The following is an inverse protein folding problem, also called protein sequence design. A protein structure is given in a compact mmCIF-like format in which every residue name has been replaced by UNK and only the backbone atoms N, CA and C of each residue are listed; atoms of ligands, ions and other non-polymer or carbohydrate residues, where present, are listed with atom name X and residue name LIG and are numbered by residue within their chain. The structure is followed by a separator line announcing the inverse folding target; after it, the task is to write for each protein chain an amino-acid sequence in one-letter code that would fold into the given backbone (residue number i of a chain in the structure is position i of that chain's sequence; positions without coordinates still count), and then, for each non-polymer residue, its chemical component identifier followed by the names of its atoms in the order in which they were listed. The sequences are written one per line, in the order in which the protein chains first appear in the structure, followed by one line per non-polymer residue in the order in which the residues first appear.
data_IF_639289234320
#
_entry.id   IF_639289234320
#
_cell.length_a   1.000
_cell.length_b   1.000
_cell.length_c   1.000
_cell.angle_alpha   90.00
_cell.angle_beta   90.00
_cell.angle_gamma   90.00
#
_symmetry.space_group_name_H-M   'P 1'
#
loop_
_entity.id
_entity.type
_entity.pdbx_description
1 polymer ?
#
# COMPACT_ATOMS: atom_id res chain seq x y z
N UNK A 1 32.80 -13.45 34.60
CA UNK A 1 32.31 -13.97 33.60
C UNK A 1 31.09 -13.89 33.20
N UNK A 2 30.56 -13.54 33.05
CA UNK A 2 28.77 -12.84 32.59
C UNK A 2 28.34 -13.19 31.49
N UNK A 3 28.11 -14.06 31.04
CA UNK A 3 26.92 -14.38 29.44
C UNK A 3 26.10 -13.56 29.51
N UNK A 4 26.34 -12.67 28.42
CA UNK A 4 25.36 -11.64 28.11
C UNK A 4 24.57 -12.32 27.58
N UNK A 5 23.27 -12.40 27.80
CA UNK A 5 21.98 -12.80 27.16
C UNK A 5 21.95 -11.98 25.74
N UNK A 6 21.56 -13.55 24.89
CA UNK A 6 21.20 -13.12 23.66
C UNK A 6 19.96 -12.28 24.10
N UNK A 7 19.26 -11.27 23.70
CA UNK A 7 18.12 -10.36 23.04
C UNK A 7 17.23 -11.50 22.55
N UNK A 8 16.07 -11.11 22.60
CA UNK A 8 15.65 -11.92 21.67
C UNK A 8 15.09 -11.98 20.33
N UNK A 9 15.58 -12.53 19.17
CA UNK A 9 15.67 -12.25 18.16
C UNK A 9 14.46 -11.14 17.76
N UNK A 10 14.50 -9.93 17.18
CA UNK A 10 13.42 -9.16 16.98
C UNK A 10 13.08 -10.27 15.97
N UNK A 11 11.55 -10.27 16.10
CA UNK A 11 10.26 -11.28 14.80
C UNK A 11 10.16 -9.73 14.15
N UNK A 12 10.18 -8.45 14.03
CA UNK A 12 9.30 -7.65 14.10
C UNK A 12 9.29 -6.66 12.47
N UNK A 13 10.35 -6.40 11.91
CA UNK A 13 11.02 -6.22 10.69
C UNK A 13 11.02 -7.12 9.44
N UNK A 14 10.44 -8.25 9.58
CA UNK A 14 10.13 -9.03 8.67
C UNK A 14 9.25 -8.30 7.17
N UNK A 15 10.44 -7.51 6.60
CA UNK A 15 9.55 -7.54 5.32
C UNK A 15 9.61 -8.18 4.65
N UNK A 16 8.47 -8.94 4.64
CA UNK A 16 7.70 -9.88 4.47
C UNK A 16 7.13 -9.86 2.58
N UNK A 17 8.59 -9.92 1.85
CA UNK A 17 8.73 -9.55 0.91
C UNK A 17 8.01 -10.64 -0.08
N UNK A 18 8.37 -12.49 0.32
CA UNK A 18 7.72 -12.99 -0.15
C UNK A 18 6.56 -13.24 0.28
N UNK A 19 5.65 -13.07 1.25
CA UNK A 19 4.00 -12.28 1.29
C UNK A 19 3.83 -11.33 0.32
N UNK A 20 4.73 -10.18 0.11
CA UNK A 20 4.07 -9.13 -0.37
C UNK A 20 4.12 -9.20 -2.24
N UNK A 21 4.56 -10.41 -2.69
CA UNK A 21 4.68 -10.96 -3.89
C UNK A 21 3.90 -12.27 -4.31
N UNK A 22 3.60 -12.57 -3.02
CA UNK A 22 2.86 -14.07 -3.31
C UNK A 22 1.50 -13.82 -2.40
N UNK A 23 0.58 -13.21 -2.98
CA UNK A 23 -0.61 -12.65 -1.92
C UNK A 23 -0.92 -13.10 -0.66
N UNK A 24 -0.46 -12.31 0.01
CA UNK A 24 -0.69 -12.54 2.04
C UNK A 24 -1.87 -13.25 1.91
N UNK A 25 -2.54 -14.82 2.08
CA UNK A 25 -3.65 -15.24 2.74
C UNK A 25 -3.82 -16.20 2.11
N UNK A 26 -3.89 -17.44 2.69
CA UNK A 26 -4.52 -19.10 2.47
C UNK A 26 -5.63 -19.40 3.39
N UNK A 27 -6.38 -18.17 2.89
CA UNK A 27 -8.25 -18.01 2.98
C UNK A 27 -8.35 -18.12 1.60
N UNK A 28 -9.28 -19.06 1.13
CA UNK A 28 -10.64 -18.63 0.06
C UNK A 28 -11.41 -17.83 0.45
N UNK A 29 -10.51 -16.35 0.45
CA UNK A 29 -11.73 -15.40 0.27
C UNK A 29 -12.43 -15.50 -0.97
N UNK A 30 -13.88 -15.75 -0.89
CA UNK A 30 -15.26 -15.27 -2.10
C UNK A 30 -14.73 -14.09 -2.79
N UNK A 31 -13.75 -12.98 -2.81
CA UNK A 31 -12.89 -12.04 -3.39
C UNK A 31 -12.35 -12.68 -3.74
N UNK A 32 -11.29 -13.76 -3.80
CA UNK A 32 -10.14 -14.22 -4.30
C UNK A 32 -10.22 -14.58 -5.78
N UNK A 33 -11.90 -14.62 -5.72
CA UNK A 33 -12.43 -15.40 -6.79
C UNK A 33 -12.62 -14.27 -8.40
N UNK A 34 -12.70 -12.93 -8.01
CA UNK A 34 -13.27 -11.98 -8.76
C UNK A 34 -11.79 -11.51 -9.13
N UNK A 35 -11.82 -10.86 -10.81
CA UNK A 35 -11.09 -10.43 -11.57
C UNK A 35 -10.35 -9.35 -10.88
N UNK A 36 -9.12 -9.25 -10.62
CA UNK A 36 -8.63 -8.30 -10.33
C UNK A 36 -8.49 -6.80 -10.47
N UNK A 37 -8.56 -6.71 -12.02
CA UNK A 37 -9.04 -5.78 -13.00
C UNK A 37 -10.16 -4.94 -11.86
N UNK A 38 -11.46 -5.45 -11.63
CA UNK A 38 -12.82 -4.82 -11.48
C UNK A 38 -11.82 -4.52 -10.17
N UNK A 39 -11.63 -5.05 -9.29
CA UNK A 39 -11.01 -4.38 -7.75
C UNK A 39 -10.34 -3.27 -7.81
N UNK A 40 -9.27 -2.98 -8.80
CA UNK A 40 -8.93 -1.69 -8.93
C UNK A 40 -9.24 -0.74 -9.42
N UNK A 41 -10.05 -1.14 -10.69
CA UNK A 41 -10.95 -0.12 -11.27
C UNK A 41 -11.68 0.96 -9.89
N UNK A 42 -12.56 -0.12 -9.48
CA UNK A 42 -13.61 0.31 -8.25
C UNK A 42 -12.61 1.14 -6.93
N UNK A 43 -11.62 0.17 -6.97
CA UNK A 43 -10.64 1.18 -5.90
C UNK A 43 -10.61 2.21 -6.30
N UNK A 44 -9.96 2.24 -7.72
CA UNK A 44 -9.24 3.95 -7.86
C UNK A 44 -10.93 5.03 -8.25
N UNK A 45 -12.03 4.67 -8.31
CA UNK A 45 -13.02 5.08 -8.40
C UNK A 45 -13.19 5.69 -7.32
N UNK A 46 -13.68 4.88 -6.39
CA UNK A 46 -14.21 5.07 -4.91
C UNK A 46 -13.27 5.79 -3.81
N UNK A 47 -12.04 5.70 -4.85
CA UNK A 47 -10.93 7.05 -4.04
C UNK A 47 -11.02 8.32 -4.70
N UNK A 48 -10.95 8.44 -6.07
CA UNK A 48 -11.91 9.42 -6.68
C UNK A 48 -12.68 10.48 -5.77
N UNK A 49 -14.28 9.66 -6.23
CA UNK A 49 -14.96 9.85 -5.26
C UNK A 49 -14.92 10.57 -3.87
N UNK A 50 -14.45 9.63 -2.99
CA UNK A 50 -14.09 10.34 -1.39
C UNK A 50 -13.30 11.71 -1.40
N UNK A 51 -12.28 11.37 -2.20
CA UNK A 51 -11.61 12.85 -2.72
C UNK A 51 -12.53 13.54 -2.67
N UNK A 52 -12.77 13.47 -3.54
CA UNK A 52 -13.72 14.72 -4.37
C UNK A 52 -15.03 15.08 -3.37
N UNK A 53 -15.71 14.35 -2.36
CA UNK A 53 -16.78 15.13 -1.02
C UNK A 53 -15.93 16.20 -0.29
N UNK A 54 -17.32 17.13 -0.11
CA UNK A 54 -16.74 18.27 0.32
C UNK A 54 -17.93 18.67 1.36
N UNK A 55 -19.00 17.63 1.86
CA UNK A 55 -19.13 17.89 3.45
C UNK A 55 -18.88 16.85 4.22
N UNK A 56 -18.86 17.02 5.79
CA UNK A 56 -18.84 16.47 6.47
C UNK A 56 -19.56 15.08 6.61
N UNK A 57 -21.01 15.54 6.84
CA UNK A 57 -21.98 14.69 6.65
C UNK A 57 -21.52 13.61 5.47
N UNK A 58 -21.59 13.77 4.33
CA UNK A 58 -20.93 13.06 3.29
C UNK A 58 -20.12 11.88 3.59
N UNK A 59 -18.60 12.73 3.91
CA UNK A 59 -17.49 11.94 4.50
C UNK A 59 -17.78 10.87 5.44
N UNK A 60 -18.96 11.24 6.49
CA UNK A 60 -18.84 10.23 7.52
C UNK A 60 -19.91 8.58 7.23
N UNK A 61 -20.72 9.28 6.26
CA UNK A 61 -21.36 8.03 5.42
C UNK A 61 -20.44 7.03 4.63
N UNK A 62 -19.49 7.80 3.94
CA UNK A 62 -18.80 7.26 3.62
C UNK A 62 -17.33 6.31 3.86
N UNK A 63 -16.91 7.23 4.76
CA UNK A 63 -16.45 6.13 5.81
C UNK A 63 -17.26 5.05 6.30
N UNK A 64 -18.77 5.02 6.58
CA UNK A 64 -18.98 3.86 7.29
C UNK A 64 -19.30 3.09 6.06
N UNK A 65 -19.63 3.42 4.26
CA UNK A 65 -19.60 2.48 3.72
C UNK A 65 -17.96 1.39 3.85
N UNK A 66 -17.23 2.43 3.55
CA UNK A 66 -15.53 1.52 3.65
C UNK A 66 -14.89 0.70 4.83
N UNK A 67 -15.83 0.93 5.79
CA UNK A 67 -15.77 0.10 6.80
C UNK A 67 -16.62 -1.04 6.48
N UNK A 68 -17.46 -1.07 6.39
CA UNK A 68 -18.80 -2.22 5.60
C UNK A 68 -17.97 -3.34 4.51
N UNK A 69 -17.35 -2.31 3.77
CA UNK A 69 -16.32 -2.95 2.15
C UNK A 69 -15.48 -3.56 2.72
N UNK A 70 -14.49 -2.96 4.20
CA UNK A 70 -13.71 -3.88 4.51
C UNK A 70 -13.65 -5.13 5.50
N UNK A 71 -14.70 -4.84 6.13
CA UNK A 71 -15.94 -6.56 7.20
C UNK A 71 -15.82 -6.88 5.87
N UNK A 72 -16.56 -6.94 5.18
CA UNK A 72 -16.82 -7.73 3.40
C UNK A 72 -15.67 -8.51 2.92
N UNK A 73 -14.51 -7.56 2.79
CA UNK A 73 -13.39 -7.84 2.29
C UNK A 73 -12.43 -8.98 3.73
N UNK A 74 -12.83 -9.36 5.15
CA UNK A 74 -11.94 -10.15 5.33
C UNK A 74 -10.29 -9.45 5.90
N UNK A 75 -10.67 -7.43 5.90
CA UNK A 75 -9.41 -7.54 6.12
C UNK A 75 -8.95 -7.66 7.75
N UNK A 76 -7.83 -8.37 8.04
CA UNK A 76 -7.27 -8.82 9.41
C UNK A 76 -6.83 -7.51 10.22
N UNK A 77 -7.32 -7.28 11.20
CA UNK A 77 -7.13 -5.86 11.84
C UNK A 77 -6.16 -5.93 12.23
N UNK A 78 -5.20 -7.06 12.61
CA UNK A 78 -4.15 -6.87 12.70
C UNK A 78 -2.62 -5.92 11.46
N UNK A 79 -3.58 -6.37 10.33
CA UNK A 79 -2.59 -5.57 9.21
C UNK A 79 -3.01 -3.97 9.21
N UNK A 80 -3.78 -3.59 10.02
CA UNK A 80 -4.20 -1.98 10.13
C UNK A 80 -3.15 -1.52 11.20
N UNK A 81 -2.40 -2.37 12.29
CA UNK A 81 -0.97 -2.15 13.23
C UNK A 81 0.28 -1.80 12.51
N UNK A 82 0.45 -1.83 11.19
CA UNK A 82 1.37 -1.36 10.62
C UNK A 82 1.52 -0.19 9.73
N UNK A 83 -0.28 0.84 9.83
CA UNK A 83 -0.56 1.95 9.66
C UNK A 83 -0.80 2.77 10.65
N UNK A 84 -0.39 2.41 12.14
CA UNK A 84 -0.90 2.99 13.38
C UNK A 84 0.54 4.54 13.24
N UNK A 85 1.58 4.21 12.68
CA UNK A 85 2.54 5.25 12.70
C UNK A 85 2.32 6.37 11.77
N UNK A 86 1.59 6.22 10.44
CA UNK A 86 1.31 6.89 9.66
C UNK A 86 0.28 7.74 9.72
N UNK A 87 -0.89 6.54 10.67
CA UNK A 87 -2.20 7.97 11.35
C UNK A 87 -1.95 8.46 12.58
N UNK A 88 -0.61 7.96 13.16
CA UNK A 88 -0.07 9.22 14.30
C UNK A 88 0.58 10.41 13.15
N UNK A 89 1.21 9.88 12.45
CA UNK A 89 2.16 11.12 11.89
C UNK A 89 0.35 12.47 10.91
N UNK A 90 -0.36 11.76 10.57
CA UNK A 90 -1.26 12.43 9.73
C UNK A 90 -2.22 13.20 10.67
N UNK A 91 -2.55 12.60 12.23
CA UNK A 91 -2.98 13.24 13.13
C UNK A 91 -2.26 14.66 13.65
N UNK A 92 -0.68 14.29 13.65
CA UNK A 92 0.47 15.01 14.15
C UNK A 92 0.20 16.44 13.22
N UNK A 93 0.27 16.37 12.14
CA UNK A 93 -0.05 17.46 11.33
C UNK A 93 -1.46 18.45 11.07
N UNK A 94 -2.50 17.01 11.54
CA UNK A 94 -4.23 17.87 11.23
C UNK A 94 -3.88 18.97 12.61
N UNK A 95 -3.74 18.78 13.93
CA UNK A 95 -3.46 19.18 14.66
C UNK A 95 -3.23 20.82 14.50
N UNK A 96 -2.12 20.79 13.68
CA UNK A 96 -1.91 22.38 13.05
C UNK A 96 -2.94 22.76 12.25
N UNK A 97 -3.93 22.52 11.54
CA UNK A 97 -4.73 23.34 10.52
C UNK A 97 -5.75 24.13 11.46
N UNK A 98 -6.43 23.80 12.18
CA UNK A 98 -7.25 25.25 13.42
C UNK A 98 -6.39 26.24 13.86
N UNK A 99 -4.93 26.09 13.66
CA UNK A 99 -4.32 27.19 14.18
C UNK A 99 -3.22 27.48 12.82
N UNK A 100 -3.66 26.87 11.67
CA UNK A 100 -2.93 27.97 10.52
C UNK A 100 -3.74 28.79 9.48
N UNK A 101 -5.21 28.07 9.70
CA UNK A 101 -6.12 28.52 9.13
C UNK A 101 -6.99 29.59 8.91
N UNK A 102 -6.55 30.89 8.30
CA UNK A 102 -7.79 32.40 9.07
C UNK A 102 -8.88 31.93 9.40
N UNK A 103 -9.97 31.86 9.81
CA UNK A 103 -11.43 31.77 9.88
C UNK A 103 -12.10 32.43 11.04
N UNK A 104 -13.35 32.03 11.56
CA UNK A 104 -14.02 32.09 12.77
C UNK A 104 -13.31 31.76 14.15
N UNK A 105 -12.62 32.78 15.00
CA UNK A 105 -11.95 32.38 16.15
C UNK A 105 -13.41 31.31 17.29
N UNK A 106 -12.98 29.54 17.32
CA UNK A 106 -14.28 29.14 18.37
C UNK A 106 -13.74 29.33 19.78
N UNK A 107 -12.29 29.26 19.78
CA UNK A 107 -11.87 29.36 21.22
C UNK A 107 -9.83 30.17 21.21
N UNK A 108 -10.18 31.24 21.86
CA UNK A 108 -9.05 31.58 21.94
C UNK A 108 -8.62 31.75 23.10
N UNK A 109 -7.20 30.69 23.08
CA UNK A 109 -6.19 30.54 24.31
C UNK A 109 -4.55 31.01 24.19
N UNK A 110 -5.05 31.96 24.57
CA UNK A 110 -3.75 33.01 24.33
C UNK A 110 -3.63 33.75 22.98
N UNK A 111 -2.76 33.71 22.74
CA UNK A 111 -1.83 34.27 21.53
C UNK A 111 -2.60 33.50 20.07
N UNK A 112 -2.83 32.14 20.71
CA UNK A 112 -3.15 30.92 19.48
C UNK A 112 -5.20 30.72 19.49
N UNK A 113 -5.56 31.80 18.28
CA UNK A 113 -6.98 31.30 17.72
C UNK A 113 -7.17 29.79 16.97
N UNK A 114 -8.00 29.30 17.35
CA UNK A 114 -8.49 28.01 17.12
C UNK A 114 -9.38 28.28 15.57
N UNK A 115 -9.47 27.72 14.73
CA UNK A 115 -10.45 28.53 13.40
C UNK A 115 -11.73 27.09 13.38
N UNK A 116 -12.79 27.64 13.17
CA UNK A 116 -13.89 26.81 13.38
C UNK A 116 -13.22 25.78 11.80
N UNK A 117 -13.23 27.07 10.90
CA UNK A 117 -12.82 26.23 9.87
C UNK A 117 -11.91 25.42 9.69
N UNK A 118 -10.69 25.29 9.88
CA UNK A 118 -9.93 24.58 10.12
C UNK A 118 -9.89 23.14 10.79
N UNK A 119 -10.66 23.28 11.79
CA UNK A 119 -11.36 22.21 12.85
C UNK A 119 -12.01 21.30 11.73
N UNK A 120 -13.21 21.93 11.00
CA UNK A 120 -14.04 21.25 10.07
C UNK A 120 -12.66 20.84 8.92
N UNK A 121 -11.88 21.51 8.68
CA UNK A 121 -10.87 20.31 7.18
C UNK A 121 -10.14 19.96 7.90
N UNK A 122 -9.79 19.99 8.68
CA UNK A 122 -9.00 18.84 9.87
C UNK A 122 -9.89 17.16 9.74
N UNK A 123 -10.84 17.33 10.56
CA UNK A 123 -11.94 16.39 10.53
C UNK A 123 -12.27 16.02 9.60
N UNK A 124 -12.63 16.62 8.49
CA UNK A 124 -13.69 16.19 7.03
C UNK A 124 -11.79 15.39 6.27
N UNK A 125 -10.85 15.85 6.38
CA UNK A 125 -9.80 15.23 5.81
C UNK A 125 -9.21 13.78 6.28
N UNK A 126 -9.31 13.95 7.79
CA UNK A 126 -9.09 12.50 8.45
C UNK A 126 -10.14 11.38 8.04
N UNK A 127 -11.62 11.51 8.04
CA UNK A 127 -12.29 10.96 7.78
C UNK A 127 -12.35 10.44 6.07
N UNK A 128 -12.05 11.21 5.11
CA UNK A 128 -11.51 10.96 3.92
C UNK A 128 -10.05 10.24 3.91
N UNK A 129 -9.23 10.56 4.46
CA UNK A 129 -8.23 9.41 4.13
C UNK A 129 -8.39 8.35 5.19
N UNK A 130 -8.97 8.04 5.83
CA UNK A 130 -9.46 7.19 6.57
C UNK A 130 -10.35 6.01 4.99
N UNK A 131 -11.75 6.74 4.76
CA UNK A 131 -12.28 5.81 4.21
C UNK A 131 -11.61 5.44 3.25
N UNK A 132 -10.56 6.18 2.09
CA UNK A 132 -10.11 5.86 1.16
C UNK A 132 -9.39 4.95 1.42
N UNK A 133 -8.09 5.04 2.62
CA UNK A 133 -7.60 3.48 3.24
C UNK A 133 -7.81 2.30 3.32
N UNK A 134 -9.77 2.15 3.97
CA UNK A 134 -10.02 1.20 4.34
C UNK A 134 -10.72 0.79 3.06
N UNK A 135 -11.16 1.46 1.56
CA UNK A 135 -11.73 1.20 0.87
C UNK A 135 -10.63 0.42 0.00
N UNK A 136 -9.28 0.70 -0.17
CA UNK A 136 -8.12 0.08 -0.62
C UNK A 136 -7.65 -1.20 -0.21
N UNK A 137 -7.64 -1.37 0.90
CA UNK A 137 -8.07 -2.53 2.11
C UNK A 137 -8.52 -3.01 1.56
N UNK A 138 -9.87 -3.11 1.99
CA UNK A 138 -11.04 -4.07 1.40
C UNK A 138 -10.68 -4.61 -0.39
N UNK A 139 -10.71 -3.59 -1.26
CA UNK A 139 -10.46 -3.90 -2.25
C UNK A 139 -9.37 -4.28 -3.17
N UNK A 140 -8.15 -3.88 -2.42
CA UNK A 140 -6.81 -4.18 -3.40
C UNK A 140 -5.76 -5.21 -2.37
N UNK A 141 -6.12 -4.92 -1.05
CA UNK A 141 -4.82 -6.01 0.00
C UNK A 141 -5.00 -7.48 -0.33
N UNK A 142 -5.86 -8.48 -1.08
CA UNK A 142 -5.74 -9.39 -0.87
C UNK A 142 -5.20 -9.96 -2.23
N UNK A 143 -4.84 -9.18 -3.32
CA UNK A 143 -4.27 -9.16 -4.81
C UNK A 143 -2.85 -9.56 -4.40
N UNK A 144 -2.42 -10.36 -4.96
CA UNK A 144 -0.54 -10.15 -5.20
C UNK A 144 0.03 -9.87 -5.97
N UNK A 145 1.10 -9.05 -5.39
CA UNK A 145 1.63 -7.82 -6.02
C UNK A 145 1.88 -8.37 -8.13
N UNK A 146 1.99 -9.55 -8.49
CA UNK A 146 1.99 -10.07 -9.75
C UNK A 146 0.33 -10.02 -10.49
N UNK A 147 -0.97 -10.10 -9.48
CA UNK A 147 -2.00 -10.12 -10.45
C UNK A 147 -2.37 -8.70 -10.51
N UNK A 148 -1.77 -7.54 -9.52
CA UNK A 148 -1.71 -6.20 -9.98
C UNK A 148 -0.72 -5.92 -11.09
N UNK A 149 0.04 -6.11 -11.27
CA UNK A 149 0.76 -5.81 -12.74
C UNK A 149 0.07 -6.86 -13.76
N UNK A 150 -0.31 -7.98 -13.83
CA UNK A 150 -1.44 -8.56 -14.59
C UNK A 150 -2.72 -7.56 -15.31
N UNK A 151 -3.42 -6.93 -14.05
CA UNK A 151 -4.59 -6.00 -14.54
C UNK A 151 -4.25 -5.03 -14.93
N UNK A 152 -2.96 -4.39 -14.67
CA UNK A 152 -2.63 -3.38 -15.65
C UNK A 152 -2.35 -3.28 -16.79
N UNK A 153 -1.29 -4.49 -16.69
CA UNK A 153 -0.96 -4.71 -18.87
C UNK A 153 -2.28 -5.14 -19.31
N UNK A 154 -3.63 -5.29 -18.63
CA UNK A 154 -4.94 -6.01 -19.49
C UNK A 154 -5.80 -4.45 -18.95
N UNK A 155 -5.84 -3.39 -18.57
CA UNK A 155 -6.22 -2.16 -18.40
C UNK A 155 -5.42 -1.37 -19.82
N UNK A 156 -4.41 -1.69 -20.78
CA UNK A 156 -3.93 -1.05 -21.38
C UNK A 156 -2.43 -0.38 -20.96
N UNK A 157 -2.24 -0.78 -19.75
CA UNK A 157 -0.68 -0.27 -19.66
C UNK A 157 0.33 -1.32 -20.58
N UNK A 158 1.45 -0.28 -21.50
CA UNK A 158 2.26 -0.73 -22.08
C UNK A 158 2.74 -2.32 -21.54
N UNK A 159 3.12 -3.45 -22.79
CA UNK A 159 3.87 -4.47 -22.18
C UNK A 159 5.25 -4.22 -21.57
N UNK A 160 5.86 -3.60 -21.92
CA UNK A 160 7.22 -3.24 -21.99
C UNK A 160 7.66 -2.32 -20.13
N UNK A 161 6.55 -1.83 -20.00
CA UNK A 161 6.41 -1.20 -18.31
C UNK A 161 5.83 -2.70 -17.53
N UNK A 162 5.16 -3.66 -17.73
CA UNK A 162 4.55 -4.51 -17.25
C UNK A 162 5.66 -5.82 -17.12
N UNK A 163 6.45 -5.84 -17.97
CA UNK A 163 7.58 -6.58 -18.16
C UNK A 163 8.83 -6.44 -16.79
N UNK A 164 8.93 -4.80 -17.12
CA UNK A 164 10.10 -4.60 -16.06
C UNK A 164 9.43 -4.57 -14.61
N UNK A 165 8.42 -4.44 -14.48
CA UNK A 165 7.49 -4.56 -13.16
C UNK A 165 7.66 -5.92 -12.69
N UNK A 166 7.13 -6.93 -13.45
CA UNK A 166 7.64 -8.28 -13.30
C UNK A 166 8.62 -9.02 -12.62
N UNK A 167 9.58 -8.52 -13.41
CA UNK A 167 11.15 -8.55 -13.48
C UNK A 167 11.47 -8.11 -12.03
N UNK A 168 11.03 -6.66 -11.65
CA UNK A 168 11.50 -5.92 -11.24
C UNK A 168 11.14 -6.50 -9.40
N UNK A 169 9.91 -7.12 -9.60
CA UNK A 169 9.08 -7.65 -8.76
C UNK A 169 9.69 -9.30 -7.91
N UNK A 170 10.55 -9.72 -9.25
CA UNK A 170 10.94 -11.09 -9.02
C UNK A 170 12.50 -10.72 -8.19
N UNK A 171 12.98 -9.61 -8.82
CA UNK A 171 14.06 -9.38 -8.39
C UNK A 171 14.35 -8.78 -6.71
N UNK A 172 13.60 -8.02 -6.39
CA UNK A 172 13.27 -8.03 -4.97
C UNK A 172 13.51 -8.51 -4.50
N UNK A 173 12.50 -9.58 -3.95
CA UNK A 173 12.64 -11.19 -3.70
C UNK A 173 13.82 -11.78 -3.26
N UNK A 174 14.23 -11.69 -4.17
CA UNK A 174 16.20 -12.47 -4.71
C UNK A 174 16.87 -11.85 -4.01
N UNK A 175 17.06 -10.08 -4.32
CA UNK A 175 17.94 -9.59 -3.43
C UNK A 175 17.85 -9.56 -2.35
N UNK A 176 16.88 -9.06 -1.64
CA UNK A 176 16.10 -9.49 -0.18
C UNK A 176 17.00 -10.85 0.53
N UNK A 177 16.59 -11.94 -0.28
CA UNK A 177 17.31 -13.50 0.22
C UNK A 177 18.94 -13.34 0.03
N UNK A 178 19.43 -12.20 -0.92
CA UNK A 178 20.90 -12.36 -0.73
C UNK A 178 21.01 -11.22 0.30
N UNK A 179 20.41 -10.27 0.47
CA UNK A 179 20.41 -9.27 1.39
C UNK A 179 20.91 -10.45 2.91
N UNK A 180 19.92 -11.32 3.03
CA UNK A 180 19.62 -11.87 4.09
C UNK A 180 21.00 -12.78 4.51
N UNK A 181 21.28 -13.09 3.58
CA UNK A 181 22.21 -14.38 3.52
C UNK A 181 23.45 -13.26 4.35
N UNK A 182 24.17 -12.14 3.51
CA UNK A 182 25.25 -10.91 3.62
C UNK A 182 24.76 -11.22 4.86
N UNK A 183 24.13 -10.51 5.76
CA UNK A 183 23.58 -10.16 6.78
C UNK A 183 23.86 -11.09 7.85
N UNK A 184 23.29 -12.60 7.62
CA UNK A 184 24.26 -13.19 8.59
C UNK A 184 25.68 -13.79 8.64
N UNK A 185 26.16 -13.69 7.46
CA UNK A 185 27.67 -13.50 7.49
C UNK A 185 28.26 -12.85 8.16
N UNK A 186 27.76 -11.49 8.16
CA UNK A 186 28.23 -10.34 8.91
C UNK A 186 28.26 -10.39 10.73
N UNK A 187 26.85 -10.73 10.99
CA UNK A 187 26.52 -11.09 12.42
C UNK A 187 27.16 -13.01 12.83
N UNK A 188 27.67 -13.57 11.86
CA UNK A 188 28.80 -14.85 11.96
C UNK A 188 29.89 -14.06 12.69
N UNK A 189 30.66 -13.23 12.03
CA UNK A 189 31.57 -12.37 12.11
C UNK A 189 31.34 -11.58 13.73
N UNK A 190 30.80 -11.45 14.38
CA UNK A 190 30.20 -10.74 15.38
C UNK A 190 30.13 -9.42 14.97
N UNK A 191 29.86 -8.85 14.04
CA UNK A 191 29.22 -7.79 13.84
C UNK A 191 28.29 -7.26 14.35
N UNK A 192 27.89 -6.21 15.21
CA UNK A 192 26.74 -5.10 15.68
C UNK A 192 26.73 -4.14 15.20
N UNK A 193 25.65 -3.77 14.72
CA UNK A 193 25.21 -2.18 14.12
C UNK A 193 25.50 -1.40 15.12
N UNK A 194 25.96 -0.30 15.30
CA UNK A 194 26.24 0.62 16.22
C UNK A 194 26.24 2.39 15.14
N UNK A 195 25.61 3.37 15.77
CA UNK A 195 26.05 4.24 15.15
C UNK A 195 27.35 5.09 15.09
N UNK A 196 28.42 4.25 14.43
CA UNK A 196 30.02 4.40 14.51
C UNK A 196 30.29 4.31 13.35
N UNK A 197 31.30 5.22 12.78
CA UNK A 197 32.18 5.39 11.47
C UNK A 197 32.31 3.46 10.93
N UNK A 198 32.60 3.03 11.55
CA UNK A 198 32.80 1.42 11.31
C UNK A 198 31.46 0.86 11.07
N UNK A 199 30.44 0.95 11.63
CA UNK A 199 29.84 0.28 11.35
C UNK A 199 28.56 1.19 10.17
N UNK A 200 28.87 2.29 9.57
CA UNK A 200 28.39 2.84 8.37
C UNK A 200 29.46 2.35 7.36
N UNK A 201 31.04 2.29 7.57
CA UNK A 201 31.64 1.76 6.29
C UNK A 201 31.36 0.32 6.31
N UNK A 202 30.74 -0.40 7.38
CA UNK A 202 30.71 -2.19 6.57
C UNK A 202 29.01 -2.26 6.35
N UNK A 203 28.29 -1.42 6.31
CA UNK A 203 27.36 -1.02 6.05
C UNK A 203 26.82 -0.60 4.37
N UNK A 204 27.68 -0.13 4.10
CA UNK A 204 28.10 0.59 3.06
C UNK A 204 29.06 -0.22 1.90
N UNK A 205 29.64 -1.29 2.49
CA UNK A 205 30.04 -2.55 1.58
C UNK A 205 28.74 -3.64 1.30
N UNK A 206 28.42 -3.53 2.44
CA UNK A 206 27.00 -4.72 2.25
C UNK A 206 26.31 -4.14 0.82
N UNK A 207 25.65 -2.75 0.97
CA UNK A 207 24.77 -2.41 0.11
C UNK A 207 25.41 -2.20 -1.30
N UNK A 208 27.12 -1.43 -1.49
CA UNK A 208 27.95 -1.50 -2.56
C UNK A 208 27.91 -3.47 -3.09
N UNK A 209 28.59 -4.52 -2.22
CA UNK A 209 28.14 -5.63 -2.86
C UNK A 209 27.13 -6.27 -3.35
N UNK A 210 25.89 -5.50 -2.66
CA UNK A 210 24.58 -5.95 -3.15
C UNK A 210 23.96 -5.33 -4.86
N UNK A 211 24.44 -4.44 -4.33
CA UNK A 211 24.60 -3.58 -5.85
C UNK A 211 25.26 -3.93 -7.05
N UNK A 212 26.83 -4.59 -6.49
CA UNK A 212 27.24 -5.50 -7.95
C UNK A 212 26.84 -6.61 -8.38
N UNK A 213 26.19 -7.55 -7.56
CA UNK A 213 25.91 -8.51 -7.58
C UNK A 213 24.80 -8.72 -8.28
N UNK A 214 23.74 -7.58 -8.14
CA UNK A 214 22.21 -7.13 -8.62
C UNK A 214 22.70 -6.81 -10.08
N UNK A 215 22.99 -5.93 -10.18
CA UNK A 215 23.71 -6.02 -11.88
C UNK A 215 24.43 -6.78 -12.79
N UNK A 216 25.18 -7.21 -12.02
CA UNK A 216 25.25 -8.88 -12.43
C UNK A 216 24.69 -9.69 -12.72
N UNK A 217 23.91 -9.61 -12.38
CA UNK A 217 22.34 -10.60 -12.58
C UNK A 217 21.67 -10.51 -13.24
N UNK A 218 21.47 -9.26 -13.58
CA UNK A 218 20.66 -8.34 -14.09
C UNK A 218 21.26 -8.85 -15.95
N UNK A 219 22.54 -8.66 -15.74
CA UNK A 219 23.13 -9.04 -17.55
C UNK A 219 22.79 -10.23 -17.41
N UNK A 220 23.24 -11.21 -16.54
CA UNK A 220 23.08 -12.78 -16.80
C UNK A 220 21.40 -13.38 -17.23
N UNK A 221 20.62 -12.76 -16.42
CA UNK A 221 19.24 -12.85 -16.36
C UNK A 221 19.28 -12.34 -18.47
N UNK A 222 19.62 -10.77 -18.86
CA UNK A 222 19.30 -10.65 -20.39
C UNK A 222 19.90 -11.53 -21.19
N UNK A 223 21.17 -11.76 -20.60
CA UNK A 223 21.67 -12.59 -21.76
C UNK A 223 20.90 -14.15 -21.48
N UNK A 224 20.64 -14.60 -20.52
CA UNK A 224 19.70 -15.78 -20.58
C UNK A 224 18.56 -15.86 -21.40
N UNK A 225 17.69 -14.44 -21.11
CA UNK A 225 16.50 -14.37 -21.68
C UNK A 225 16.57 -14.50 -23.29
N UNK A 226 17.81 -13.96 -23.54
CA UNK A 226 18.13 -13.95 -25.07
C UNK A 226 18.29 -15.34 -25.83
N UNK A 227 19.29 -15.74 -25.10
CA UNK A 227 19.37 -17.44 -25.46
C UNK A 227 18.22 -18.04 -25.60
N UNK A 228 16.84 -18.00 -24.91
CA UNK A 228 16.08 -19.03 -25.01
C UNK A 228 15.08 -17.81 -25.71
N UNK A 229 15.40 -17.35 -26.48
CA UNK A 229 14.67 -16.51 -27.93
C UNK A 229 13.66 -15.90 -27.66
N UNK A 230 13.84 -14.85 -26.62
CA UNK A 230 12.58 -13.98 -25.96
C UNK A 230 12.56 -12.76 -27.17
N UNK A 231 11.46 -12.71 -27.20
CA UNK A 231 10.62 -11.99 -28.74
C UNK A 231 10.26 -10.98 -27.98
N UNK A 232 10.53 -10.06 -26.75
CA UNK A 232 10.22 -9.38 -26.15
C UNK A 232 8.93 -8.92 -25.75
N UNK A 233 8.73 -10.00 -25.32
CA UNK A 233 6.72 -10.17 -24.81
C UNK A 233 7.15 -11.20 -23.48
N UNK A 234 6.99 -11.10 -22.51
CA UNK A 234 6.73 -12.10 -21.69
C UNK A 234 4.92 -12.49 -21.67
N UNK A 235 4.79 -13.71 -22.03
CA UNK A 235 3.32 -13.98 -21.91
C UNK A 235 2.96 -14.22 -20.66
N UNK A 236 2.07 -13.98 -20.10
CA UNK A 236 1.14 -13.93 -19.12
C UNK A 236 0.24 -15.20 -18.78
N UNK A 237 0.58 -16.35 -18.45
CA UNK A 237 0.10 -17.76 -18.25
C UNK A 237 -1.70 -17.19 -17.54
N UNK A 238 -1.42 -17.01 -16.87
CA UNK A 238 -2.88 -16.40 -15.66
C UNK A 238 -4.00 -15.87 -16.71
N UNK A 239 -4.88 -16.26 -17.04
CA UNK A 239 -6.16 -15.95 -17.85
C UNK A 239 -6.90 -15.31 -16.82
N UNK A 240 -7.39 -14.59 -15.93
CA UNK A 240 -8.81 -14.18 -15.42
C UNK A 240 -9.87 -14.02 -16.01
N UNK A 241 -10.60 -15.05 -16.32
CA UNK A 241 -11.81 -14.60 -17.16
C UNK A 241 -12.50 -13.78 -16.91
N UNK A 242 -13.28 -12.90 -16.92
CA UNK A 242 -14.38 -11.94 -16.92
C UNK A 242 -15.84 -13.49 -16.74
N UNK A 243 -16.50 -12.81 -15.13
CA UNK A 243 -17.10 -13.42 -15.07
C UNK A 243 -18.15 -12.65 -14.09
N UNK A 244 -20.06 -13.20 -14.36
CA UNK A 244 -21.14 -12.02 -14.40
C UNK A 244 -20.72 -11.21 -12.60
N UNK A 245 -20.30 -12.21 -11.91
CA UNK A 245 -19.68 -11.74 -10.55
C UNK A 245 -19.54 -10.78 -10.70
N UNK A 246 -18.16 -10.33 -11.45
CA UNK A 246 -16.99 -9.12 -11.67
C UNK A 246 -18.08 -7.77 -12.40
N UNK A 247 -18.97 -8.04 -13.00
CA UNK A 247 -19.93 -7.14 -13.71
C UNK A 247 -20.94 -6.58 -12.41
N UNK A 248 -21.26 -7.27 -11.67
CA UNK A 248 -21.94 -6.68 -10.22
C UNK A 248 -21.33 -5.98 -9.32
N UNK A 249 -20.32 -6.81 -9.22
CA UNK A 249 -19.00 -5.88 -7.97
C UNK A 249 -18.83 -4.45 -8.69
N UNK A 250 -18.70 -4.65 -10.22
CA UNK A 250 -18.34 -3.40 -10.58
C UNK A 250 -19.58 -2.60 -10.65
N UNK A 251 -20.94 -2.82 -11.04
CA UNK A 251 -22.35 -1.98 -11.28
C UNK A 251 -22.16 -1.29 -9.45
N UNK A 252 -22.29 -2.34 -8.37
CA UNK A 252 -22.27 -2.35 -6.90
C UNK A 252 -21.54 -0.36 -6.66
N UNK A 253 -20.26 -0.90 -6.92
CA UNK A 253 -19.13 0.53 -6.85
C UNK A 253 -19.86 1.04 -7.81
N UNK A 254 -20.20 1.43 -8.49
CA UNK A 254 -20.34 2.47 -9.23
C UNK A 254 -21.64 3.05 -8.85
N UNK A 255 -22.78 2.47 -8.22
CA UNK A 255 -24.14 2.93 -7.85
C UNK A 255 -23.96 3.41 -6.52
N UNK A 256 -22.83 2.81 -5.38
CA UNK A 256 -22.34 3.92 -3.97
C UNK A 256 -21.32 5.37 -4.85
N UNK A 257 -20.93 4.95 -5.52
CA UNK A 257 -20.07 6.48 -5.94
C UNK A 257 -21.47 7.38 -6.29
N UNK A 258 -22.10 7.03 -7.60
CA UNK A 258 -23.36 7.49 -7.47
C UNK A 258 -24.02 8.36 -6.58
N UNK A 259 -24.48 7.52 -5.33
CA UNK A 259 -25.24 7.56 -4.63
C UNK A 259 -24.28 8.56 -2.83
N UNK A 260 -22.85 8.40 -3.32
CA UNK A 260 -22.40 9.57 -2.23
C UNK A 260 -22.13 10.58 -2.97
N UNK A 261 -22.17 10.51 -3.91
CA UNK A 261 -21.99 12.07 -5.20
C UNK A 261 -23.25 13.20 -5.09
N UNK A 262 -24.40 12.58 -4.95
CA UNK A 262 -25.80 12.65 -5.48
C UNK A 262 -26.07 13.10 -3.77
N UNK A 263 -25.72 12.64 -2.50
CA UNK A 263 -25.48 12.69 -1.06
C UNK A 263 -24.93 14.22 -1.17
N UNK A 264 -23.77 14.06 -1.33
CA UNK A 264 -23.34 14.97 -1.09
C UNK A 264 -23.48 16.68 -1.60
N UNK A 265 -24.57 16.59 -2.77
CA UNK A 265 -24.82 17.38 -3.97
C UNK A 265 -26.08 18.16 -2.57
N UNK A 266 -26.91 16.79 -2.37
CA UNK A 266 -27.71 17.28 -1.64
C UNK A 266 -27.68 17.83 -0.48
N UNK A 267 -26.42 17.31 -0.05
CA UNK A 267 -26.16 17.83 1.55
C UNK A 267 -25.41 19.49 1.31
N UNK A 268 -25.11 19.54 -0.01
CA UNK A 268 -25.21 21.32 -0.17
C UNK A 268 -25.91 22.35 -1.00
N UNK A 269 -26.88 21.72 -1.04
CA UNK A 269 -27.59 22.08 -1.44
C UNK A 269 -29.10 22.39 0.06
N UNK A 270 -29.00 21.70 0.94
CA UNK A 270 -29.85 22.04 2.01
C UNK A 270 -29.43 23.17 2.97
#
# INVERSE_FOLDING_TARGET
MRLRRSGPAEPSEQLDLGAVATGIGERPDRLAALDPRVRLISAAMLAVTLVSLTSLTSAFVALLAAIALALLGGVPVRRLQHLLPLELLMLLLLITLPFSVPGKSLLEIGSLSASAEGLRLAGLILLKANAVVLSLFGLVAVLGASQVVHALARLGVPAKLCHLLLLTLRQILLVGDEYRRMRLAMRARAFVPRSDRHSWRALGWLIGMLLVRSLARGQRLGEAMRCRGFDGRLHLLHRGRWRRLDSLVLAVAVSVCVALFAFDRWSHAA
#
